data_IF_644259388089
#
_entry.id   IF_644259388089
#
_cell.length_a   1.000
_cell.length_b   1.000
_cell.length_c   1.000
_cell.angle_alpha   90.00
_cell.angle_beta   90.00
_cell.angle_gamma   90.00
#
_symmetry.space_group_name_H-M   'P 1'
#
loop_
_entity.id
_entity.type
_entity.pdbx_description
1 polymer ?
#
# COMPACT_ATOMS: atom_id res chain seq x y z
N UNK A 1 2.93 84.55 -17.82
CA UNK A 1 2.16 83.40 -16.44
C UNK A 1 1.39 82.73 -16.80
N UNK A 2 0.62 82.94 -17.49
CA UNK A 2 0.05 81.42 -18.16
C UNK A 2 0.08 80.13 -18.67
N UNK A 3 1.45 80.17 -18.93
CA UNK A 3 2.10 78.76 -19.86
C UNK A 3 2.17 77.78 -18.30
N UNK A 4 2.61 78.40 -17.17
CA UNK A 4 2.62 77.91 -15.76
C UNK A 4 1.61 77.11 -15.39
N UNK A 5 0.42 77.86 -15.33
CA UNK A 5 -0.54 77.29 -15.10
C UNK A 5 -1.30 75.68 -15.78
N UNK A 6 -1.22 76.14 -17.17
CA UNK A 6 -1.96 75.06 -17.71
C UNK A 6 -0.68 73.56 -17.35
N UNK A 7 0.65 74.06 -16.83
CA UNK A 7 1.69 72.74 -17.24
C UNK A 7 0.87 72.34 -15.42
N UNK A 8 0.89 72.70 -14.35
CA UNK A 8 0.93 71.97 -13.17
C UNK A 8 -1.11 71.64 -13.17
N UNK A 9 -2.25 72.22 -14.08
CA UNK A 9 -3.39 71.70 -14.29
C UNK A 9 -3.34 69.93 -15.52
N UNK A 10 -2.12 69.69 -16.12
CA UNK A 10 -1.91 68.85 -16.86
C UNK A 10 -0.95 67.72 -16.06
N UNK A 11 -0.28 68.31 -15.01
CA UNK A 11 0.38 67.60 -14.37
C UNK A 11 -0.61 66.78 -12.95
N UNK A 12 -0.96 67.65 -12.82
CA UNK A 12 -2.34 67.31 -11.92
C UNK A 12 -3.21 65.98 -11.82
N UNK A 13 -3.94 65.98 -13.31
CA UNK A 13 -4.54 65.22 -14.69
C UNK A 13 -4.27 64.10 -14.32
N UNK A 14 -2.51 64.01 -15.03
CA UNK A 14 -1.97 62.64 -15.04
C UNK A 14 -1.57 62.33 -13.89
N UNK A 15 -1.54 62.92 -12.91
CA UNK A 15 -1.47 62.51 -11.16
C UNK A 15 -2.74 61.49 -10.79
N UNK A 16 -3.45 62.33 -11.31
CA UNK A 16 -5.24 61.46 -10.50
C UNK A 16 -5.53 60.20 -12.17
N UNK A 17 -5.33 60.19 -13.11
CA UNK A 17 -5.26 59.31 -13.74
C UNK A 17 -4.22 58.08 -13.35
N UNK A 18 -3.23 58.58 -12.94
CA UNK A 18 -2.19 57.32 -12.88
C UNK A 18 -2.39 56.59 -11.39
N UNK A 19 -3.23 57.83 -10.13
CA UNK A 19 -3.79 56.90 -9.37
C UNK A 19 -5.31 56.26 -9.20
N UNK A 20 -5.63 56.54 -10.15
CA UNK A 20 -6.85 55.67 -10.20
C UNK A 20 -6.55 54.17 -11.38
N UNK A 21 -5.44 54.27 -11.82
CA UNK A 21 -4.93 53.62 -12.63
C UNK A 21 -4.29 52.26 -11.76
N UNK A 22 -3.50 52.93 -10.89
CA UNK A 22 -3.04 52.12 -9.34
C UNK A 22 -4.32 51.65 -8.38
N UNK A 23 -5.02 52.09 -8.34
CA UNK A 23 -6.39 51.77 -7.49
C UNK A 23 -6.92 50.84 -7.93
N UNK A 24 -6.95 50.67 -9.66
CA UNK A 24 -7.85 49.63 -10.48
C UNK A 24 -7.26 48.97 -10.59
N UNK A 25 -5.85 48.39 -10.57
CA UNK A 25 -4.72 47.47 -10.61
C UNK A 25 -4.61 46.79 -9.39
N UNK A 26 -4.83 47.32 -8.28
CA UNK A 26 -4.83 47.23 -6.57
C UNK A 26 -6.31 46.19 -6.07
N UNK A 27 -6.93 46.38 -7.11
CA UNK A 27 -8.49 45.70 -7.09
C UNK A 27 -8.16 44.60 -7.67
N UNK A 28 -7.28 44.09 -8.61
CA UNK A 28 -7.45 42.65 -9.59
C UNK A 28 -6.28 42.02 -8.22
N UNK A 29 -6.79 41.70 -7.26
CA UNK A 29 -6.31 40.57 -6.65
C UNK A 29 -6.12 39.45 -7.63
N UNK A 30 -5.32 38.16 -8.37
CA UNK A 30 -5.80 37.06 -8.80
C UNK A 30 -6.67 36.43 -8.08
N UNK A 31 -7.60 35.84 -8.52
CA UNK A 31 -8.47 35.12 -7.56
C UNK A 31 -8.07 33.83 -7.81
N UNK A 32 -7.12 33.17 -6.65
CA UNK A 32 -6.37 32.41 -6.22
C UNK A 32 -7.13 31.22 -6.55
N UNK A 33 -8.28 30.49 -7.73
CA UNK A 33 -8.60 29.37 -7.27
C UNK A 33 -8.44 28.36 -6.46
N UNK A 34 -9.10 28.85 -5.63
CA UNK A 34 -8.41 27.79 -3.84
C UNK A 34 -8.18 26.36 -4.41
N UNK A 35 -7.56 25.31 -4.31
CA UNK A 35 -7.55 24.38 -4.84
C UNK A 35 -8.38 22.95 -4.30
N UNK A 36 -9.23 22.56 -5.08
CA UNK A 36 -10.49 21.93 -5.17
C UNK A 36 -9.68 20.75 -4.48
N UNK A 37 -10.21 20.27 -2.89
CA UNK A 37 -9.89 19.43 -2.14
C UNK A 37 -11.08 18.21 -2.45
N UNK A 38 -10.90 16.82 -3.20
CA UNK A 38 -11.18 15.62 -2.91
C UNK A 38 -10.75 14.78 -1.59
N UNK A 39 -10.80 14.40 -1.10
CA UNK A 39 -10.21 13.62 0.14
C UNK A 39 -11.04 12.18 0.76
N UNK A 40 -10.72 11.29 0.52
CA UNK A 40 -11.18 10.17 1.44
C UNK A 40 -9.58 9.65 2.41
N UNK A 41 -9.85 9.65 3.59
CA UNK A 41 -9.05 9.34 4.40
C UNK A 41 -9.17 8.28 5.47
N UNK A 42 -8.41 7.25 6.26
CA UNK A 42 -8.56 6.80 7.20
C UNK A 42 -7.89 7.02 8.33
N UNK A 43 -7.54 7.16 8.88
CA UNK A 43 -6.99 7.30 10.15
C UNK A 43 -7.05 6.36 11.10
N UNK A 44 -6.67 6.66 13.10
CA UNK A 44 -7.05 5.26 13.78
C UNK A 44 -7.95 6.04 14.55
N UNK A 45 -8.92 6.64 14.34
CA UNK A 45 -9.80 7.18 14.71
C UNK A 45 -11.49 7.07 13.99
N UNK A 46 -11.03 6.56 12.58
CA UNK A 46 -11.99 6.34 11.81
C UNK A 46 -11.87 7.24 9.94
N UNK A 47 -12.67 7.01 9.62
CA UNK A 47 -13.22 7.86 8.28
C UNK A 47 -13.19 8.98 7.91
N UNK A 48 -12.91 9.63 7.05
CA UNK A 48 -13.19 10.95 6.94
C UNK A 48 -13.05 11.60 5.06
N UNK A 49 -14.16 11.99 5.33
CA UNK A 49 -14.50 12.35 3.64
C UNK A 49 -14.08 13.89 3.33
N UNK A 50 -13.21 14.53 3.13
CA UNK A 50 -13.00 16.28 2.82
C UNK A 50 -13.25 16.58 1.11
N UNK A 51 -14.62 17.61 1.11
CA UNK A 51 -15.16 18.01 -0.22
C UNK A 51 -15.15 19.28 -0.19
N UNK A 52 -14.52 20.06 -1.70
CA UNK A 52 -14.40 21.47 -2.07
C UNK A 52 -16.16 21.72 -2.81
N UNK A 53 -16.82 22.61 -1.88
CA UNK A 53 -17.99 22.61 -2.92
C UNK A 53 -18.29 23.46 -4.01
N UNK A 54 -16.78 23.80 -4.68
CA UNK A 54 -16.73 24.48 -5.76
C UNK A 54 -16.31 23.48 -6.72
N UNK A 55 -17.08 22.03 -6.35
CA UNK A 55 -16.20 20.53 -7.19
C UNK A 55 -17.16 20.56 -8.29
N UNK A 56 -16.44 20.31 -9.99
CA UNK A 56 -17.22 19.86 -11.34
C UNK A 56 -18.01 18.58 -10.61
N UNK A 57 -19.45 18.80 -11.31
CA UNK A 57 -19.99 17.38 -11.15
C UNK A 57 -19.75 16.11 -11.47
N UNK A 58 -18.67 16.20 -12.75
CA UNK A 58 -17.88 15.14 -12.96
C UNK A 58 -17.08 14.81 -12.16
N UNK A 59 -16.26 15.82 -11.56
CA UNK A 59 -15.14 14.93 -10.92
C UNK A 59 -15.38 14.59 -9.46
N UNK A 60 -16.84 14.98 -9.25
CA UNK A 60 -17.47 14.21 -7.80
C UNK A 60 -18.00 13.30 -8.45
N UNK A 61 -18.74 12.77 -9.44
CA UNK A 61 -19.02 11.64 -9.92
C UNK A 61 -17.99 10.44 -9.95
N UNK A 62 -16.62 10.71 -10.47
CA UNK A 62 -15.61 10.14 -10.66
C UNK A 62 -15.01 9.51 -8.70
N UNK A 63 -15.01 10.78 -7.89
CA UNK A 63 -15.03 10.36 -6.48
C UNK A 63 -15.50 9.27 -5.76
N UNK A 64 -17.14 9.52 -6.27
CA UNK A 64 -17.93 8.68 -5.66
C UNK A 64 -17.99 7.54 -6.17
N UNK A 65 -17.80 7.25 -7.84
CA UNK A 65 -17.76 5.95 -7.89
C UNK A 65 -16.28 5.19 -7.29
N UNK A 66 -15.52 6.16 -7.42
CA UNK A 66 -13.98 5.51 -6.90
C UNK A 66 -13.82 4.78 -5.84
N UNK A 67 -14.36 5.38 -4.45
CA UNK A 67 -14.70 5.27 -2.96
C UNK A 67 -16.06 4.57 -3.00
N UNK A 68 -16.93 4.61 -3.98
CA UNK A 68 -18.13 3.72 -3.93
C UNK A 68 -19.74 4.32 -2.91
N UNK A 69 -19.27 5.69 -2.86
CA UNK A 69 -20.17 6.60 -2.03
C UNK A 69 -21.20 6.75 -2.41
N UNK A 70 -22.07 6.06 -3.45
CA UNK A 70 -23.06 6.04 -3.94
C UNK A 70 -24.50 6.41 -2.97
N UNK A 71 -24.33 5.52 -1.50
CA UNK A 71 -25.01 5.30 -0.83
C UNK A 71 -25.66 6.35 0.49
N UNK A 72 -24.27 7.64 0.08
CA UNK A 72 -24.00 8.85 0.98
C UNK A 72 -25.31 10.23 0.64
N UNK A 73 -25.47 9.82 -1.08
CA UNK A 73 -26.19 10.68 -1.84
C UNK A 73 -25.59 12.23 -1.83
N UNK A 74 -24.08 11.95 -1.80
CA UNK A 74 -23.13 13.16 -1.82
C UNK A 74 -23.09 14.48 -2.52
N UNK A 75 -23.97 14.08 -4.14
CA UNK A 75 -24.88 15.20 -4.49
C UNK A 75 -25.74 16.07 -3.79
N UNK A 76 -26.68 15.35 -3.49
CA UNK A 76 -28.00 15.85 -2.74
C UNK A 76 -27.30 17.20 -1.66
N UNK A 77 -26.40 16.13 -0.82
CA UNK A 77 -26.02 16.67 0.83
C UNK A 77 -25.25 18.25 0.39
N UNK A 78 -24.19 18.40 -0.79
CA UNK A 78 -23.81 19.16 -1.34
C UNK A 78 -24.67 20.40 -1.89
N UNK A 79 -25.63 20.13 -2.53
CA UNK A 79 -26.34 20.97 -3.31
C UNK A 79 -27.74 21.38 -2.84
N UNK A 80 -28.40 20.42 -1.47
CA UNK A 80 -29.49 20.80 -0.91
C UNK A 80 -29.54 20.49 0.99
N UNK A 81 -28.04 20.46 1.43
CA UNK A 81 -27.90 20.33 2.93
C UNK A 81 -28.79 18.98 3.11
N UNK A 82 -29.00 18.33 2.34
CA UNK A 82 -30.04 16.54 2.77
C UNK A 82 -28.83 15.60 3.54
N UNK A 83 -29.42 15.20 4.77
CA UNK A 83 -28.10 14.55 5.71
C UNK A 83 -28.33 13.20 6.23
N UNK A 84 -29.91 13.02 5.38
CA UNK A 84 -30.50 11.63 6.27
C UNK A 84 -29.53 10.53 5.59
N UNK A 85 -29.57 10.46 4.12
CA UNK A 85 -28.38 9.32 4.23
C UNK A 85 -26.81 9.11 4.39
N UNK A 86 -26.34 10.59 5.07
CA UNK A 86 -25.45 10.77 5.70
C UNK A 86 -25.14 10.08 6.61
N UNK A 87 -26.54 10.26 7.83
CA UNK A 87 -26.65 10.08 9.10
C UNK A 87 -27.38 8.65 8.87
N UNK A 88 -27.81 7.84 8.09
CA UNK A 88 -27.95 6.49 7.99
C UNK A 88 -26.99 5.58 7.81
N UNK A 89 -26.07 5.96 7.21
CA UNK A 89 -25.01 5.06 7.20
C UNK A 89 -23.73 5.38 8.11
N UNK A 90 -24.04 6.17 9.25
CA UNK A 90 -23.36 6.11 10.62
C UNK A 90 -22.35 7.40 10.50
N UNK A 91 -22.80 7.99 9.35
CA UNK A 91 -21.16 9.17 9.29
C UNK A 91 -21.63 10.56 9.88
N UNK A 92 -20.81 11.51 10.53
CA UNK A 92 -21.23 12.67 11.07
C UNK A 92 -20.81 13.58 10.16
N UNK A 93 -21.34 14.93 10.08
CA UNK A 93 -20.74 15.98 9.88
C UNK A 93 -19.96 16.65 10.61
N UNK A 94 -18.69 17.24 10.19
CA UNK A 94 -18.19 17.59 11.30
C UNK A 94 -17.68 19.41 10.80
N UNK A 95 -17.67 19.69 9.45
CA UNK A 95 -17.43 21.00 9.03
C UNK A 95 -18.63 20.93 7.96
N UNK A 96 -19.43 22.06 7.53
CA UNK A 96 -20.18 22.68 6.61
C UNK A 96 -20.41 23.86 6.43
N UNK A 97 -19.38 24.33 5.67
CA UNK A 97 -19.30 26.06 5.52
C UNK A 97 -19.13 26.46 4.23
N UNK A 98 -18.83 27.71 3.77
CA UNK A 98 -19.21 28.11 2.48
C UNK A 98 -17.89 27.37 1.60
N UNK A 99 -17.04 27.15 1.87
CA UNK A 99 -15.49 26.73 0.59
C UNK A 99 -15.67 24.61 0.88
N UNK A 100 -16.11 24.21 1.87
CA UNK A 100 -15.74 22.38 2.22
C UNK A 100 -16.63 21.95 3.24
N UNK A 101 -16.73 20.86 3.34
CA UNK A 101 -17.79 19.91 3.72
C UNK A 101 -16.69 18.50 4.22
N UNK A 102 -16.68 18.53 5.95
CA UNK A 102 -15.89 17.21 6.19
C UNK A 102 -16.83 16.37 6.91
N UNK A 103 -17.03 15.21 7.00
CA UNK A 103 -17.68 14.07 7.33
C UNK A 103 -16.77 13.38 8.01
N UNK A 104 -17.23 12.49 8.62
CA UNK A 104 -16.49 11.81 9.49
C UNK A 104 -17.35 10.11 10.09
N UNK A 105 -17.01 9.19 9.91
CA UNK A 105 -17.68 7.90 10.37
C UNK A 105 -17.15 7.21 11.24
N UNK A 106 -16.80 7.12 12.86
CA UNK A 106 -15.57 6.78 13.80
C UNK A 106 -15.67 5.05 13.61
N UNK A 107 -14.92 4.48 13.91
CA UNK A 107 -14.75 3.08 14.24
C UNK A 107 -15.75 2.69 15.38
N UNK A 108 -16.23 1.81 15.33
CA UNK A 108 -16.96 1.58 16.49
C UNK A 108 -15.58 0.90 17.53
N UNK A 109 -15.93 1.48 18.92
CA UNK A 109 -14.70 1.11 19.49
C UNK A 109 -14.74 0.05 19.98
N UNK A 110 -13.61 -0.71 20.80
CA UNK A 110 -13.17 -2.41 20.58
C UNK A 110 -14.12 -2.73 21.34
N UNK A 111 -15.26 -2.64 22.44
CA UNK A 111 -15.62 -3.15 23.42
C UNK A 111 -16.97 -3.66 22.72
N UNK A 112 -17.06 -3.07 21.31
CA UNK A 112 -18.52 -3.94 20.70
C UNK A 112 -18.07 -4.95 19.57
N UNK A 113 -16.97 -4.88 19.47
CA UNK A 113 -16.41 -5.57 18.47
C UNK A 113 -16.37 -6.61 18.38
N UNK A 114 -17.93 -7.64 17.49
CA UNK A 114 -18.43 -8.89 17.93
C UNK A 114 -17.78 -9.77 16.41
N UNK A 115 -17.32 -9.23 15.46
CA UNK A 115 -16.83 -9.55 14.02
C UNK A 115 -15.84 -8.53 13.78
N UNK A 116 -14.78 -9.26 13.76
CA UNK A 116 -13.58 -8.50 12.60
C UNK A 116 -13.91 -7.92 11.23
N UNK A 117 -14.69 -8.92 10.78
CA UNK A 117 -15.40 -9.13 9.30
C UNK A 117 -15.65 -7.74 9.26
N UNK A 118 -16.82 -7.52 10.09
CA UNK A 118 -18.10 -6.50 10.08
C UNK A 118 -17.31 -4.86 10.52
N UNK A 119 -16.02 -4.75 11.41
CA UNK A 119 -15.64 -3.81 11.29
C UNK A 119 -14.82 -2.99 9.70
N UNK A 120 -14.64 -3.80 9.05
CA UNK A 120 -14.12 -3.84 7.57
C UNK A 120 -15.22 -3.93 6.37
N UNK A 121 -16.53 -4.53 6.58
CA UNK A 121 -16.98 -4.13 5.72
C UNK A 121 -16.97 -2.25 5.24
N UNK A 122 -16.61 -2.10 4.31
CA UNK A 122 -16.15 -0.98 3.46
C UNK A 122 -17.86 -1.59 2.67
N UNK A 123 -19.36 -1.17 2.84
CA UNK A 123 -20.21 -1.26 2.69
C UNK A 123 -20.20 -0.21 1.21
N UNK A 124 -20.10 -0.99 0.07
CA UNK A 124 -20.30 -0.41 -0.96
C UNK A 124 -18.89 -0.64 -2.07
N UNK A 125 -17.98 -1.37 -1.39
CA UNK A 125 -16.95 -1.78 -2.38
C UNK A 125 -17.63 -2.40 -3.28
N UNK A 126 -17.72 -2.34 -4.79
CA UNK A 126 -18.53 -2.97 -5.59
C UNK A 126 -18.29 -4.45 -5.98
N UNK A 127 -19.22 -5.28 -5.87
CA UNK A 127 -19.14 -6.81 -6.97
C UNK A 127 -19.14 -6.39 -8.13
N UNK A 128 -17.36 -6.12 -8.72
CA UNK A 128 -16.96 -5.94 -9.71
C UNK A 128 -17.92 -6.89 -10.98
N UNK A 129 -19.10 -5.98 -11.13
CA UNK A 129 -18.80 -6.67 -12.59
C UNK A 129 -17.70 -7.43 -13.34
N UNK A 130 -17.67 -9.13 -13.88
CA UNK A 130 -16.49 -9.49 -13.71
C UNK A 130 -15.46 -10.09 -13.00
N UNK A 131 -15.53 -10.71 -11.63
CA UNK A 131 -14.60 -11.75 -11.48
C UNK A 131 -13.25 -11.28 -10.93
N UNK A 132 -13.08 -9.62 -11.02
CA UNK A 132 -11.77 -9.74 -10.02
C UNK A 132 -12.14 -8.52 -9.42
N UNK A 133 -12.14 -9.61 -7.86
CA UNK A 133 -11.46 -8.59 -6.74
C UNK A 133 -10.91 -7.56 -7.12
N UNK A 134 -11.13 -6.39 -6.67
CA UNK A 134 -10.22 -5.53 -7.05
C UNK A 134 -9.25 -4.82 -5.28
N UNK A 135 -9.59 -5.52 -4.45
CA UNK A 135 -8.95 -5.49 -3.38
C UNK A 135 -8.47 -7.30 -3.31
N UNK A 136 -7.69 -7.67 -4.29
CA UNK A 136 -6.66 -8.60 -4.74
C UNK A 136 -5.94 -8.27 -3.63
N UNK A 137 -5.31 -9.49 -2.48
CA UNK A 137 -4.93 -10.32 -1.82
C UNK A 137 -3.55 -10.61 -2.24
N UNK A 138 -3.30 -10.38 -3.61
CA UNK A 138 -2.63 -10.33 -4.16
C UNK A 138 -0.93 -9.93 -3.51
N UNK A 139 0.20 -11.10 -2.75
CA UNK A 139 1.31 -10.65 -1.93
C UNK A 139 1.92 -9.63 -3.15
N UNK A 140 2.18 -8.97 -2.48
CA UNK A 140 3.31 -8.16 -2.70
C UNK A 140 4.53 -8.40 -2.23
N UNK A 141 5.67 -8.95 -3.46
CA UNK A 141 6.54 -9.29 -2.98
C UNK A 141 7.90 -8.82 -4.10
N UNK A 142 9.23 -9.28 -4.04
CA UNK A 142 10.20 -8.75 -4.73
C UNK A 142 11.38 -9.23 -4.50
N UNK A 143 12.22 -9.33 -5.14
CA UNK A 143 13.58 -9.05 -5.28
C UNK A 143 14.21 -8.15 -5.99
N UNK A 144 15.91 -8.02 -5.32
CA UNK A 144 16.13 -7.18 -6.53
C UNK A 144 17.06 -8.00 -6.94
N UNK A 145 17.32 -6.96 -8.31
CA UNK A 145 18.28 -8.06 -10.01
C UNK A 145 18.95 -6.45 -10.27
N UNK A 146 20.39 -6.66 -9.80
CA UNK A 146 21.26 -5.43 -10.40
C UNK A 146 22.38 -6.35 -10.75
N UNK A 147 22.65 -5.41 -11.99
CA UNK A 147 23.84 -6.01 -12.93
C UNK A 147 24.92 -5.32 -12.54
N UNK A 148 25.08 -4.46 -11.48
CA UNK A 148 26.24 -4.16 -10.62
C UNK A 148 26.54 -4.64 -9.22
N UNK A 149 26.95 -5.56 -8.58
CA UNK A 149 27.04 -5.64 -6.82
C UNK A 149 26.92 -4.24 -6.61
N UNK A 150 27.79 -3.43 -6.56
CA UNK A 150 27.51 -1.86 -6.09
C UNK A 150 26.51 -0.92 -6.19
N UNK A 151 25.54 -1.35 -7.00
CA UNK A 151 24.28 -0.58 -7.17
C UNK A 151 23.79 0.51 -5.77
N UNK A 152 23.88 -0.64 -4.80
CA UNK A 152 23.63 0.10 -3.75
C UNK A 152 24.06 -0.81 -2.30
N UNK A 153 24.53 0.36 -1.13
CA UNK A 153 24.33 -0.46 -0.19
C UNK A 153 23.79 -0.19 1.15
N UNK A 154 23.41 -0.99 2.47
CA UNK A 154 22.45 -1.61 3.66
C UNK A 154 23.27 -1.36 4.27
N UNK A 155 22.81 -0.41 5.09
CA UNK A 155 23.58 0.21 6.84
C UNK A 155 22.26 -0.01 7.80
N UNK A 156 21.59 -0.84 8.37
CA UNK A 156 20.44 -0.69 9.11
C UNK A 156 19.28 -0.57 8.30
N UNK A 157 18.65 0.76 8.81
CA UNK A 157 17.69 1.58 7.78
C UNK A 157 18.29 2.28 6.44
N UNK A 158 19.48 2.50 6.46
CA UNK A 158 20.11 3.53 5.29
C UNK A 158 20.54 2.47 4.15
N UNK A 159 20.09 3.22 3.04
CA UNK A 159 19.75 2.55 1.91
C UNK A 159 21.17 3.96 0.80
N UNK A 160 22.19 3.30 0.67
CA UNK A 160 23.09 4.02 -0.19
C UNK A 160 22.71 3.64 -2.08
N UNK A 161 22.12 4.55 -2.68
CA UNK A 161 21.72 4.66 -4.19
C UNK A 161 22.86 4.88 -4.36
N UNK A 162 23.52 4.52 -6.20
CA UNK A 162 24.51 4.79 -6.56
C UNK A 162 24.04 4.78 -8.30
N UNK A 163 24.37 5.95 -8.84
CA UNK A 163 24.52 5.97 -9.85
C UNK A 163 25.85 5.61 -10.78
N UNK A 164 26.21 4.61 -10.95
CA UNK A 164 27.07 4.55 -12.07
C UNK A 164 27.28 5.45 -13.33
N UNK A 165 28.39 5.45 -13.84
CA UNK A 165 28.58 6.56 -15.13
C UNK A 165 28.34 7.61 -15.83
N UNK A 166 27.78 8.47 -15.01
CA UNK A 166 26.90 9.84 -14.86
C UNK A 166 28.45 10.52 -14.57
N UNK A 167 29.51 10.84 -14.40
CA UNK A 167 30.48 11.19 -13.69
C UNK A 167 30.43 12.59 -14.26
N UNK A 168 30.14 13.04 -15.77
CA UNK A 168 30.49 14.17 -16.37
C UNK A 168 29.08 15.02 -15.66
N UNK A 169 27.90 14.80 -15.49
CA UNK A 169 27.12 15.06 -15.45
C UNK A 169 27.41 16.91 -14.29
N UNK A 170 26.63 18.01 -13.90
CA UNK A 170 27.07 18.78 -13.41
C UNK A 170 26.04 18.83 -12.04
N UNK A 171 25.26 17.94 -12.29
CA UNK A 171 24.19 17.88 -11.28
C UNK A 171 23.47 16.73 -10.86
N UNK A 172 23.06 16.08 -10.40
CA UNK A 172 22.25 14.54 -10.51
C UNK A 172 22.23 14.72 -8.67
N UNK A 173 20.24 14.44 -9.08
CA UNK A 173 19.29 14.19 -8.16
C UNK A 173 18.76 12.45 -7.90
N UNK A 174 18.22 12.27 -6.80
CA UNK A 174 16.98 11.21 -6.38
C UNK A 174 16.12 10.72 -6.35
N UNK A 175 14.91 10.98 -7.34
CA UNK A 175 13.77 10.87 -6.58
C UNK A 175 13.11 9.71 -6.67
N UNK A 176 11.84 9.31 -6.27
CA UNK A 176 11.20 8.06 -5.98
C UNK A 176 9.82 8.37 -4.63
N UNK A 177 8.66 7.30 -4.97
CA UNK A 177 7.78 7.37 -3.72
C UNK A 177 8.58 7.64 -2.66
N UNK A 178 9.90 7.42 -2.28
CA UNK A 178 10.31 8.09 -0.51
C UNK A 178 10.33 9.40 -0.78
N UNK A 179 10.05 10.01 -1.55
CA UNK A 179 10.23 12.01 -1.71
C UNK A 179 8.81 12.36 -2.57
N UNK A 180 7.85 11.78 -2.67
CA UNK A 180 6.77 12.15 -3.05
C UNK A 180 7.08 12.26 -4.45
N UNK A 181 7.98 11.98 -5.54
CA UNK A 181 8.34 12.11 -6.75
C UNK A 181 8.47 13.79 -6.72
N UNK A 182 9.18 14.99 -5.36
CA UNK A 182 9.39 16.00 -5.97
C UNK A 182 10.63 16.37 -6.76
N UNK A 183 10.28 17.68 -7.19
CA UNK A 183 11.63 18.19 -8.08
C UNK A 183 12.39 18.57 -7.35
N UNK A 184 12.32 18.18 -6.02
CA UNK A 184 13.30 18.87 -5.00
C UNK A 184 14.17 17.92 -4.42
N UNK A 185 14.18 16.74 -5.18
CA UNK A 185 14.31 15.66 -5.03
C UNK A 185 16.37 15.48 -4.25
N UNK A 186 16.57 14.44 -3.82
CA UNK A 186 17.83 14.57 -2.79
C UNK A 186 18.94 14.44 -3.80
N UNK A 187 19.36 15.33 -3.63
CA UNK A 187 21.08 15.48 -3.67
C UNK A 187 21.96 14.69 -4.02
N UNK A 188 22.61 14.03 -5.16
CA UNK A 188 23.76 13.19 -4.76
C UNK A 188 25.06 14.22 -5.36
N UNK A 189 25.69 13.24 -4.29
CA UNK A 189 27.40 13.94 -4.48
C UNK A 189 28.19 12.41 -5.26
N UNK A 190 28.89 13.32 -6.14
CA UNK A 190 29.97 12.26 -6.81
C UNK A 190 31.11 11.87 -6.25
N UNK A 191 31.16 10.43 -6.03
CA UNK A 191 32.29 9.50 -5.13
C UNK A 191 33.05 8.91 -6.59
N UNK A 192 34.07 8.23 -6.11
CA UNK A 192 34.57 7.68 -6.97
C UNK A 192 34.14 6.27 -7.50
N UNK A 193 32.93 5.57 -7.21
CA UNK A 193 31.89 5.16 -7.40
C UNK A 193 30.96 5.25 -8.40
N UNK A 194 30.63 6.85 -8.56
CA UNK A 194 29.72 7.66 -9.41
C UNK A 194 29.57 8.44 -8.28
N UNK A 195 27.86 8.77 -8.69
CA UNK A 195 26.45 9.77 -7.99
C UNK A 195 26.27 8.77 -6.71
N UNK A 196 26.10 9.21 -5.61
CA UNK A 196 25.53 8.72 -4.71
C UNK A 196 24.99 9.42 -3.82
N UNK A 197 23.79 8.77 -2.81
CA UNK A 197 22.35 9.68 -1.69
C UNK A 197 22.13 8.34 -1.16
N UNK A 198 22.29 8.49 0.03
CA UNK A 198 21.76 7.77 1.54
C UNK A 198 20.05 8.09 1.67
N UNK A 199 18.93 7.31 1.79
CA UNK A 199 18.09 7.50 2.15
C UNK A 199 17.73 6.80 3.32
N UNK A 200 16.71 7.37 4.15
CA UNK A 200 16.13 6.12 5.19
C UNK A 200 14.98 5.15 4.78
N UNK A 201 15.04 4.40 4.42
CA UNK A 201 13.87 3.38 4.31
C UNK A 201 13.24 2.11 5.51
N UNK A 202 11.78 2.36 5.62
CA UNK A 202 11.46 0.98 6.03
C UNK A 202 11.34 -0.33 4.79
N UNK A 203 11.45 -1.94 5.48
CA UNK A 203 11.13 -2.75 4.48
C UNK A 203 9.96 -2.47 3.45
N UNK A 204 10.09 -2.67 2.37
CA UNK A 204 9.14 -2.14 1.24
C UNK A 204 9.51 -2.47 -0.01
N UNK A 205 7.88 -1.80 -1.33
CA UNK A 205 8.82 -1.66 -2.36
C UNK A 205 8.84 -0.06 -3.05
N UNK A 206 10.12 0.47 -3.49
CA UNK A 206 9.76 1.69 -3.78
C UNK A 206 10.12 1.60 -5.50
N UNK A 207 9.58 2.74 -5.79
CA UNK A 207 9.80 3.21 -7.31
C UNK A 207 10.87 4.66 -6.95
N UNK A 208 12.02 4.78 -8.11
CA UNK A 208 12.76 5.88 -8.43
C UNK A 208 13.54 5.85 -9.87
N UNK A 209 14.18 7.08 -9.93
CA UNK A 209 14.35 7.42 -11.18
C UNK A 209 15.69 8.43 -10.33
N UNK A 210 16.90 8.90 -11.41
CA UNK A 210 17.78 9.69 -10.72
C UNK A 210 17.55 11.04 -11.98
N UNK A 211 17.70 11.76 -12.01
CA UNK A 211 17.63 13.03 -12.70
C UNK A 211 19.15 13.74 -12.99
N UNK A 212 19.66 13.51 -14.12
CA UNK A 212 21.15 13.80 -14.23
C UNK A 212 20.99 15.03 -15.46
N UNK A 213 21.63 16.36 -14.66
CA UNK A 213 21.53 17.79 -15.28
C UNK A 213 19.60 17.61 -15.88
N UNK A 214 18.44 17.85 -15.04
CA UNK A 214 17.11 17.66 -15.24
C UNK A 214 16.72 16.97 -16.49
N UNK A 215 17.31 15.98 -16.58
CA UNK A 215 17.14 14.64 -17.67
C UNK A 215 16.64 13.49 -16.57
N UNK A 216 15.06 12.84 -16.96
CA UNK A 216 14.94 12.08 -15.80
C UNK A 216 15.02 10.87 -16.26
N UNK A 217 15.73 9.61 -15.95
CA UNK A 217 16.39 7.96 -16.35
C UNK A 217 16.02 7.21 -14.98
N UNK A 218 15.82 6.05 -15.58
CA UNK A 218 16.05 4.89 -14.67
C UNK A 218 16.83 4.61 -14.57
N UNK A 219 17.23 3.96 -13.68
CA UNK A 219 18.69 2.75 -13.17
C UNK A 219 18.91 2.11 -14.24
N UNK A 220 20.45 2.80 -14.96
CA UNK A 220 21.04 1.63 -15.75
C UNK A 220 21.30 0.17 -15.24
N UNK A 221 21.57 0.09 -13.85
CA UNK A 221 21.95 -1.45 -12.88
C UNK A 221 20.66 -1.68 -12.85
N UNK A 222 19.47 -1.15 -12.72
CA UNK A 222 18.38 -2.23 -11.99
C UNK A 222 17.75 -2.79 -13.09
N UNK A 223 17.73 -4.12 -13.57
CA UNK A 223 17.24 -4.66 -14.67
C UNK A 223 15.45 -4.80 -13.92
N UNK A 224 15.03 -4.56 -12.76
CA UNK A 224 13.61 -4.75 -12.55
C UNK A 224 13.22 -3.23 -12.47
N UNK A 225 12.46 -3.01 -13.40
CA UNK A 225 11.36 -1.35 -13.96
C UNK A 225 10.13 -2.06 -13.39
N UNK A 226 9.17 -1.00 -13.62
CA UNK A 226 7.67 -0.79 -13.46
C UNK A 226 7.14 0.16 -13.95
N UNK A 227 5.66 -0.20 -14.57
CA UNK A 227 5.57 1.34 -15.15
C UNK A 227 4.33 1.45 -14.49
N UNK A 228 3.86 3.00 -14.01
CA UNK A 228 3.31 3.24 -13.14
C UNK A 228 1.82 3.81 -13.79
N UNK A 229 1.29 2.51 -15.15
CA UNK A 229 -0.10 3.47 -15.87
C UNK A 229 -0.13 4.75 -15.72
N UNK A 230 0.55 5.65 -16.05
CA UNK A 230 0.69 7.36 -16.68
C UNK A 230 1.81 7.10 -17.99
N UNK A 231 2.32 5.77 -18.26
CA UNK A 231 3.50 5.77 -19.35
C UNK A 231 5.21 6.02 -19.10
N UNK A 232 5.19 6.22 -17.63
CA UNK A 232 6.31 6.16 -17.27
C UNK A 232 6.89 4.81 -16.79
N UNK A 233 7.85 4.41 -16.87
CA UNK A 233 8.94 3.41 -16.29
C UNK A 233 9.59 4.19 -15.07
N UNK A 234 9.70 3.37 -14.07
CA UNK A 234 10.40 3.40 -12.73
C UNK A 234 11.29 2.29 -12.60
N UNK A 235 12.18 2.34 -11.89
CA UNK A 235 13.19 1.19 -10.91
C UNK A 235 12.72 1.07 -10.47
N UNK A 236 12.55 -0.13 -9.79
CA UNK A 236 12.19 -0.80 -8.43
C UNK A 236 12.84 -1.17 -7.85
N UNK A 237 13.52 -0.73 -6.37
CA UNK A 237 14.01 -1.42 -5.18
C UNK A 237 13.19 -1.74 -4.07
N UNK A 238 13.60 -3.54 -3.64
CA UNK A 238 12.81 -3.64 -2.56
C UNK A 238 14.26 -3.62 -1.68
N UNK A 239 13.54 -3.28 -0.50
CA UNK A 239 14.13 -3.23 0.66
C UNK A 239 13.75 -4.10 1.84
N UNK A 240 14.13 -5.56 1.66
CA UNK A 240 13.98 -6.90 2.29
C UNK A 240 14.16 -7.17 3.42
N UNK A 241 13.01 -7.66 3.68
CA UNK A 241 12.55 -7.95 5.55
C UNK A 241 13.03 -9.21 5.72
N UNK A 242 12.85 -10.21 4.68
CA UNK A 242 12.76 -12.04 4.63
C UNK A 242 14.18 -12.35 4.09
N UNK A 243 14.89 -13.41 4.66
CA UNK A 243 15.99 -13.71 3.82
C UNK A 243 15.66 -15.70 3.94
N UNK A 244 14.97 -15.99 2.95
CA UNK A 244 15.14 -17.46 2.46
C UNK A 244 16.33 -17.88 2.89
N UNK A 245 16.53 -19.35 3.25
CA UNK A 245 17.72 -19.96 3.26
C UNK A 245 17.85 -21.30 3.61
N UNK A 246 18.22 -22.37 2.53
CA UNK A 246 18.41 -23.66 2.95
C UNK A 246 20.32 -23.72 2.75
N UNK A 247 20.34 -24.21 4.15
CA UNK A 247 21.81 -24.85 4.29
C UNK A 247 21.75 -25.85 3.83
N UNK A 248 23.37 -26.67 3.45
CA UNK A 248 23.36 -28.01 2.83
C UNK A 248 23.20 -27.80 1.34
N UNK A 249 22.66 -28.51 0.64
CA UNK A 249 22.26 -29.07 -0.67
C UNK A 249 23.86 -28.52 -1.96
N UNK A 250 24.78 -28.20 -1.83
CA UNK A 250 25.79 -27.46 -2.27
C UNK A 250 26.01 -28.54 -3.60
N UNK A 251 26.04 -29.68 -3.76
CA UNK A 251 26.05 -30.34 -5.16
C UNK A 251 24.84 -29.85 -6.05
N UNK A 252 23.92 -29.16 -5.66
CA UNK A 252 22.56 -28.75 -6.45
C UNK A 252 23.12 -28.19 -7.23
N UNK A 253 22.75 -28.04 -8.45
CA UNK A 253 22.86 -27.24 -9.68
C UNK A 253 21.84 -26.10 -9.73
N UNK A 254 20.60 -25.79 -9.25
CA UNK A 254 19.64 -24.91 -8.84
C UNK A 254 19.04 -25.30 -8.14
N UNK A 255 18.52 -24.02 -7.50
CA UNK A 255 17.43 -23.91 -5.70
C UNK A 255 17.03 -22.92 -6.64
N UNK A 256 15.69 -23.11 -6.09
CA UNK A 256 14.91 -21.84 -5.95
C UNK A 256 13.43 -22.15 -4.61
N UNK A 257 12.94 -20.84 -4.28
CA UNK A 257 12.12 -21.28 -3.45
C UNK A 257 10.56 -20.59 -4.30
N UNK A 258 9.43 -21.43 -3.97
CA UNK A 258 8.09 -21.23 -4.14
C UNK A 258 6.92 -21.18 -3.26
N UNK A 259 5.79 -20.63 -3.80
CA UNK A 259 5.04 -20.58 -2.22
C UNK A 259 3.86 -19.78 -2.85
N UNK A 260 2.77 -19.30 -1.47
CA UNK A 260 1.44 -19.05 -1.67
C UNK A 260 2.03 -17.50 -2.08
N UNK A 261 2.61 -16.29 -1.86
CA UNK A 261 3.31 -15.19 -2.36
C UNK A 261 3.39 -15.16 -4.10
N UNK A 262 4.03 -16.26 -4.87
CA UNK A 262 4.33 -16.04 -5.90
C UNK A 262 2.78 -17.44 -6.98
N UNK A 263 2.10 -17.65 -6.35
CA UNK A 263 1.14 -18.36 -6.76
C UNK A 263 2.09 -19.62 -7.19
N UNK A 264 2.91 -20.04 -6.56
CA UNK A 264 3.68 -21.65 -6.49
C UNK A 264 3.95 -21.67 -7.92
N UNK A 265 4.88 -20.22 -8.36
CA UNK A 265 5.03 -20.50 -9.68
C UNK A 265 6.99 -20.61 -9.82
N UNK A 266 6.93 -22.27 -10.35
CA UNK A 266 8.27 -22.55 -10.33
C UNK A 266 9.10 -21.79 -11.31
N UNK A 267 10.69 -21.72 -10.97
CA UNK A 267 11.83 -20.93 -11.23
C UNK A 267 11.86 -19.62 -11.78
N UNK A 268 10.58 -18.91 -11.15
CA UNK A 268 10.54 -17.74 -10.19
C UNK A 268 11.88 -16.77 -9.91
N UNK A 269 12.20 -17.41 -8.87
CA UNK A 269 12.75 -17.02 -7.27
C UNK A 269 13.89 -17.78 -7.26
N UNK A 270 15.05 -17.44 -7.83
CA UNK A 270 16.13 -18.80 -8.12
C UNK A 270 16.83 -18.36 -6.97
N UNK A 271 17.44 -18.95 -5.59
CA UNK A 271 18.23 -18.63 -4.67
C UNK A 271 19.70 -18.45 -4.97
N UNK A 272 20.69 -17.54 -4.57
CA UNK A 272 21.81 -17.34 -4.81
C UNK A 272 22.68 -17.82 -4.00
N UNK A 273 23.55 -19.27 -4.33
CA UNK A 273 24.73 -20.36 -3.90
C UNK A 273 25.30 -19.46 -3.01
N UNK A 274 25.46 -20.06 -1.62
CA UNK A 274 26.77 -19.01 -0.57
C UNK A 274 27.79 -20.98 -0.57
N UNK A 275 28.66 -20.35 0.23
CA UNK A 275 29.58 -22.07 0.70
C UNK A 275 28.96 -22.75 1.23
N UNK A 276 28.15 -22.52 2.26
CA UNK A 276 27.40 -23.54 3.17
C UNK A 276 26.13 -23.94 2.65
N UNK A 277 25.41 -23.43 1.54
CA UNK A 277 24.19 -23.83 1.06
C UNK A 277 23.68 -22.73 -0.20
N UNK A 278 22.09 -21.79 0.14
CA UNK A 278 21.14 -21.22 -0.67
C UNK A 278 20.79 -19.95 0.00
N UNK A 279 20.69 -18.96 -0.21
CA UNK A 279 19.76 -17.98 -0.02
C UNK A 279 18.94 -16.99 -0.82
N UNK A 280 18.31 -16.20 -0.73
CA UNK A 280 17.37 -15.30 -1.14
C UNK A 280 17.00 -14.49 -0.45
N UNK A 281 17.50 -12.88 -0.11
CA UNK A 281 16.82 -11.58 0.14
C UNK A 281 15.15 -11.65 -0.72
N UNK A 282 14.38 -11.25 0.11
CA UNK A 282 12.87 -10.86 -0.53
C UNK A 282 12.58 -9.69 0.30
N UNK A 283 11.67 -9.18 -0.30
CA UNK A 283 10.43 -8.50 0.62
C UNK A 283 9.32 -9.26 0.71
N UNK A 284 8.55 -8.75 1.48
CA UNK A 284 6.94 -9.82 1.48
C UNK A 284 6.08 -8.49 2.29
N UNK A 285 4.86 -8.43 1.68
CA UNK A 285 4.17 -7.66 2.84
C UNK A 285 3.50 -8.45 3.74
N UNK A 286 2.91 -7.61 4.65
CA UNK A 286 2.15 -8.10 5.84
C UNK A 286 1.63 -9.56 5.35
N UNK A 287 1.73 -10.63 5.92
CA UNK A 287 0.83 -11.53 5.72
C UNK A 287 1.33 -13.08 6.00
N UNK A 288 0.93 -13.98 6.07
CA UNK A 288 1.10 -15.46 6.46
C UNK A 288 1.29 -16.19 4.70
N UNK A 289 2.61 -16.53 4.78
CA UNK A 289 2.95 -17.48 3.55
C UNK A 289 3.08 -18.91 3.77
N UNK A 290 3.06 -19.15 2.69
CA UNK A 290 3.15 -20.99 2.62
C UNK A 290 4.32 -21.04 1.71
N UNK A 291 5.37 -22.11 1.62
CA UNK A 291 6.73 -22.44 0.71
C UNK A 291 7.08 -23.57 1.13
N UNK A 292 7.97 -23.92 -0.11
CA UNK A 292 8.67 -24.94 -0.51
C UNK A 292 9.83 -24.54 -0.75
N UNK A 293 10.99 -25.22 -0.82
CA UNK A 293 12.29 -25.51 -1.76
C UNK A 293 11.48 -26.03 -2.47
N UNK A 294 12.72 -25.79 -4.03
CA UNK A 294 13.18 -27.00 -5.03
C UNK A 294 14.35 -26.53 -5.47
N UNK A 295 14.99 -27.80 -5.23
CA UNK A 295 16.52 -28.90 -5.61
C UNK A 295 16.64 -29.18 -6.93
N UNK A 296 16.77 -28.86 -7.85
CA UNK A 296 17.17 -29.86 -8.81
C UNK A 296 15.79 -30.45 -9.37
N UNK A 297 14.73 -30.15 -9.33
CA UNK A 297 13.42 -30.64 -9.29
C UNK A 297 12.78 -31.11 -8.36
N UNK A 298 13.27 -31.38 -7.08
CA UNK A 298 12.67 -31.85 -5.97
C UNK A 298 12.67 -30.63 -4.78
N UNK A 299 10.50 -31.05 -4.53
CA UNK A 299 10.33 -30.23 -4.05
C UNK A 299 10.55 -30.63 -2.38
N UNK A 300 11.00 -29.61 -1.68
CA UNK A 300 11.18 -29.94 0.18
C UNK A 300 10.52 -29.19 0.64
N UNK A 301 9.41 -28.95 1.70
CA UNK A 301 9.09 -28.00 2.90
C UNK A 301 10.63 -28.04 3.68
N UNK A 302 11.03 -26.47 4.18
CA UNK A 302 11.80 -26.42 4.62
C UNK A 302 12.51 -26.88 5.88
N UNK A 303 14.00 -27.28 5.75
CA UNK A 303 14.62 -28.27 7.14
C UNK A 303 14.37 -27.61 8.52
N UNK A 304 14.66 -26.63 8.13
CA UNK A 304 14.97 -25.47 9.50
C UNK A 304 13.93 -24.68 9.93
N UNK A 305 12.32 -24.79 9.04
CA UNK A 305 11.50 -24.52 9.88
C UNK A 305 10.35 -25.17 10.39
N UNK A 306 9.88 -25.50 11.65
CA UNK A 306 9.49 -26.14 12.43
C UNK A 306 7.87 -25.76 12.45
N UNK A 307 7.65 -24.86 11.83
CA UNK A 307 6.27 -24.07 11.69
C UNK A 307 6.02 -24.80 10.05
N UNK A 308 4.89 -25.47 9.99
CA UNK A 308 4.27 -26.20 8.93
C UNK A 308 2.96 -26.55 8.43
N UNK A 309 2.30 -26.16 7.56
CA UNK A 309 0.63 -26.30 7.49
C UNK A 309 0.51 -27.76 6.47
N UNK A 310 -0.35 -28.55 6.88
CA UNK A 310 -0.91 -29.61 6.18
C UNK A 310 -0.94 -29.20 4.67
N UNK A 311 -0.87 -29.88 3.46
CA UNK A 311 -1.51 -29.86 1.99
C UNK A 311 -2.24 -30.57 1.64
N UNK A 312 -2.53 -30.38 0.41
CA UNK A 312 -3.55 -31.01 -0.24
C UNK A 312 -3.43 -32.60 -0.78
N UNK A 313 -2.21 -32.45 -0.39
CA UNK A 313 -1.29 -33.66 -0.68
C UNK A 313 -1.05 -34.48 0.44
N UNK A 314 -1.61 -34.21 1.31
CA UNK A 314 -1.05 -35.10 2.79
C UNK A 314 0.51 -34.33 3.11
N UNK A 315 1.17 -33.83 2.52
CA UNK A 315 2.35 -33.41 2.86
C UNK A 315 2.53 -32.22 3.73
N UNK A 316 4.00 -31.52 3.92
CA UNK A 316 3.87 -30.23 4.67
C UNK A 316 4.27 -28.60 3.41
N UNK A 317 3.84 -27.71 3.90
CA UNK A 317 4.85 -26.93 3.37
C UNK A 317 5.08 -26.15 4.55
N UNK A 318 6.12 -25.41 4.72
CA UNK A 318 6.42 -24.17 5.69
C UNK A 318 5.94 -23.36 5.57
N UNK A 319 5.73 -22.53 6.81
CA UNK A 319 4.95 -21.29 6.73
C UNK A 319 5.63 -20.35 7.45
N UNK A 320 5.58 -19.02 7.09
CA UNK A 320 6.37 -17.81 7.18
C UNK A 320 5.20 -17.08 7.41
N UNK A 321 5.65 -16.38 8.48
CA UNK A 321 4.43 -14.53 8.92
C UNK A 321 5.34 -13.85 9.21
N UNK A 322 5.03 -12.29 8.10
CA UNK A 322 5.22 -11.06 8.01
C UNK A 322 4.53 -10.07 8.74
N UNK A 323 4.33 -9.62 10.29
CA UNK A 323 3.87 -8.46 10.72
C UNK A 323 3.54 -9.14 12.04
N UNK A 324 1.97 -8.50 12.77
CA UNK A 324 1.71 -8.60 13.76
C UNK A 324 0.25 -9.72 13.59
N UNK A 325 0.10 -10.57 14.34
CA UNK A 325 -1.06 -11.53 14.23
C UNK A 325 -1.89 -10.94 14.80
N UNK A 326 -3.23 -11.25 14.26
CA UNK A 326 -4.75 -11.42 14.65
C UNK A 326 -4.40 -12.97 15.42
N UNK A 327 -5.28 -12.78 16.60
CA UNK A 327 -5.75 -13.62 17.27
C UNK A 327 -7.04 -14.13 16.92
N UNK A 328 -7.18 -15.45 16.70
CA UNK A 328 -8.42 -15.69 16.36
C UNK A 328 -8.91 -16.16 17.18
N UNK A 329 -10.10 -16.40 17.65
CA UNK A 329 -10.76 -17.39 19.06
C UNK A 329 -11.74 -17.76 18.30
N UNK A 330 -11.82 -19.22 18.97
CA UNK A 330 -13.88 -19.87 19.00
C UNK A 330 -13.96 -20.11 20.74
N UNK A 331 -14.88 -19.64 21.07
CA UNK A 331 -15.22 -20.03 22.70
C UNK A 331 -16.02 -21.70 22.23
N UNK A 332 -15.59 -22.05 23.34
CA UNK A 332 -16.33 -23.40 23.28
C UNK A 332 -16.02 -24.91 22.81
N UNK A 333 -16.72 -25.64 22.76
CA UNK A 333 -16.15 -26.51 21.56
C UNK A 333 -15.30 -27.82 22.53
N UNK A 334 -15.31 -28.07 23.92
CA UNK A 334 -14.03 -29.12 24.48
C UNK A 334 -14.20 -30.10 24.18
N UNK A 335 -15.39 -30.60 23.26
CA UNK A 335 -15.26 -32.05 22.23
C UNK A 335 -14.75 -32.45 21.64
N UNK A 336 -14.69 -31.01 21.04
CA UNK A 336 -13.98 -31.23 19.31
C UNK A 336 -12.52 -31.68 19.53
N UNK A 337 -12.54 -32.58 18.27
CA UNK A 337 -11.41 -33.17 18.00
C UNK A 337 -10.21 -32.17 17.22
N UNK A 338 -10.62 -31.85 16.70
CA UNK A 338 -9.85 -31.05 15.58
C UNK A 338 -10.80 -29.80 15.17
N UNK A 339 -10.15 -28.49 15.20
CA UNK A 339 -10.19 -27.18 14.95
C UNK A 339 -9.70 -26.70 13.66
N UNK A 340 -10.13 -26.09 12.62
CA UNK A 340 -9.82 -25.32 11.87
C UNK A 340 -10.13 -23.60 11.58
N UNK A 341 -9.27 -22.79 10.89
CA UNK A 341 -9.69 -21.75 10.91
C UNK A 341 -9.46 -21.81 9.39
N UNK A 342 -10.43 -21.22 8.51
CA UNK A 342 -10.50 -20.93 7.22
C UNK A 342 -11.20 -19.76 6.62
N UNK A 343 -10.70 -19.38 5.47
CA UNK A 343 -11.21 -18.48 4.99
C UNK A 343 -10.48 -17.69 3.43
N UNK A 344 -11.02 -16.07 3.34
CA UNK A 344 -10.51 -16.05 1.72
C UNK A 344 -9.08 -15.60 1.79
N UNK A 345 -8.55 -15.39 3.09
CA UNK A 345 -7.00 -15.90 3.10
C UNK A 345 -5.82 -17.17 2.79
N UNK A 346 -6.58 -17.96 2.89
CA UNK A 346 -6.46 -19.14 2.77
C UNK A 346 -7.13 -20.64 1.77
N UNK A 347 -7.53 -19.37 0.25
CA UNK A 347 -9.17 -19.98 -0.21
C UNK A 347 -9.65 -21.43 0.09
N UNK A 348 -10.25 -20.72 1.29
CA UNK A 348 -10.99 -21.60 2.12
C UNK A 348 -10.45 -23.34 2.33
N UNK A 349 -9.24 -23.71 2.44
CA UNK A 349 -8.73 -24.85 3.04
C UNK A 349 -8.94 -25.11 4.11
N UNK A 350 -9.86 -25.96 4.36
CA UNK A 350 -10.38 -25.90 5.76
C UNK A 350 -9.83 -27.54 6.55
N UNK A 351 -8.44 -27.84 6.50
CA UNK A 351 -7.50 -28.85 6.93
C UNK A 351 -6.18 -28.32 6.84
N UNK A 352 -6.27 -26.75 6.54
CA UNK A 352 -4.90 -26.55 6.78
C UNK A 352 -4.41 -25.56 8.13
N UNK A 353 -5.27 -24.51 8.40
CA UNK A 353 -4.71 -23.82 9.31
C UNK A 353 -5.20 -24.28 10.69
N UNK A 354 -4.36 -25.02 11.47
CA UNK A 354 -4.69 -25.99 12.87
C UNK A 354 -5.19 -24.93 13.80
N UNK A 355 -6.02 -25.23 14.78
CA UNK A 355 -6.45 -24.41 16.04
C UNK A 355 -5.62 -25.44 17.20
N UNK A 356 -5.34 -24.46 17.81
CA UNK A 356 -4.33 -24.83 19.25
C UNK A 356 -5.81 -24.57 20.45
N UNK A 357 -6.40 -25.89 21.03
CA UNK A 357 -7.39 -26.53 22.05
C UNK A 357 -6.66 -25.55 23.05
N UNK A 358 -7.97 -24.61 24.01
CA UNK A 358 -7.37 -24.37 25.05
C UNK A 358 -8.47 -24.20 26.63
N UNK A 359 -8.37 -24.00 27.17
CA UNK A 359 -9.25 -24.33 28.67
C UNK A 359 -10.44 -23.59 28.18
N UNK A 360 -10.45 -22.74 27.76
CA UNK A 360 -12.29 -21.80 27.18
C UNK A 360 -12.67 -21.75 25.48
N UNK A 361 -11.71 -22.70 25.04
CA UNK A 361 -12.00 -23.06 23.82
C UNK A 361 -10.50 -23.06 22.69
N UNK A 362 -10.80 -22.75 21.71
CA UNK A 362 -9.72 -22.97 20.40
C UNK A 362 -9.34 -21.56 20.17
N UNK A 363 -7.63 -21.78 19.42
CA UNK A 363 -7.25 -20.48 19.49
C UNK A 363 -6.02 -20.27 18.05
N UNK A 364 -5.73 -19.26 17.43
CA UNK A 364 -4.56 -19.71 16.90
C UNK A 364 -4.23 -17.75 16.50
N UNK A 365 -2.84 -17.50 16.84
CA UNK A 365 -2.69 -16.35 15.90
C UNK A 365 -2.11 -16.64 14.68
N UNK A 366 -2.39 -15.63 13.77
CA UNK A 366 -2.06 -15.79 12.14
C UNK A 366 -2.21 -14.14 11.67
N UNK A 367 -1.21 -14.40 11.27
CA UNK A 367 -0.95 -12.61 10.29
C UNK A 367 -1.89 -12.52 9.18
N UNK A 368 -2.69 -11.44 9.11
CA UNK A 368 -3.03 -11.09 7.82
C UNK A 368 -2.76 -9.87 6.78
N UNK A 369 -2.42 -9.49 5.69
CA UNK A 369 -2.18 -8.89 4.90
C UNK A 369 -3.26 -7.23 5.30
N UNK A 370 -2.93 -6.26 4.35
CA UNK A 370 -3.74 -5.41 4.16
C UNK A 370 -4.82 -5.62 3.15
N UNK A 371 -6.15 -5.90 3.85
CA UNK A 371 -7.52 -6.55 3.06
C UNK A 371 -8.77 -6.80 3.92
N UNK A 372 -9.69 -7.06 2.91
CA UNK A 372 -11.13 -7.37 3.40
C UNK A 372 -10.70 -9.17 3.66
N UNK A 373 -11.54 -9.55 4.83
CA UNK A 373 -11.18 -11.60 4.79
C UNK A 373 -12.53 -11.87 5.33
N UNK A 374 -12.98 -13.16 5.07
CA UNK A 374 -14.19 -13.43 5.65
C UNK A 374 -13.66 -14.78 5.94
N UNK A 375 -13.98 -15.25 7.17
CA UNK A 375 -13.53 -16.61 7.73
C UNK A 375 -14.52 -17.03 8.16
N UNK A 376 -14.30 -18.37 8.91
CA UNK A 376 -15.08 -19.53 9.36
C UNK A 376 -14.31 -20.75 9.97
N UNK A 377 -14.90 -21.17 11.20
CA UNK A 377 -14.21 -22.52 12.03
C UNK A 377 -14.79 -23.62 11.37
N UNK A 378 -13.96 -24.53 10.71
CA UNK A 378 -13.97 -26.00 10.83
C UNK A 378 -13.97 -26.74 12.20
N UNK A 379 -15.20 -27.36 12.39
CA UNK A 379 -15.22 -28.34 13.61
C UNK A 379 -15.31 -29.50 13.09
N UNK A 380 -14.64 -30.47 13.54
CA UNK A 380 -14.81 -32.57 13.37
C UNK A 380 -15.87 -31.83 11.96
N UNK A 381 -15.31 -32.02 10.87
CA UNK A 381 -16.18 -31.89 9.81
C UNK A 381 -17.59 -30.85 9.40
N UNK A 382 -17.73 -29.98 10.28
CA UNK A 382 -19.03 -29.03 9.90
C UNK A 382 -18.18 -27.52 10.63
N UNK A 383 -19.07 -26.87 9.19
CA UNK A 383 -18.50 -25.42 9.45
C UNK A 383 -19.08 -24.66 10.80
N UNK A 384 -18.80 -23.81 11.07
CA UNK A 384 -19.08 -23.04 12.06
C UNK A 384 -18.76 -21.19 11.90
N UNK A 385 -19.80 -20.47 11.81
CA UNK A 385 -19.27 -19.08 11.92
C UNK A 385 -18.73 -18.11 13.07
N UNK A 386 -18.36 -17.52 13.15
CA UNK A 386 -17.71 -16.52 14.27
C UNK A 386 -18.55 -16.37 15.74
N UNK A 387 -19.67 -16.82 15.37
CA UNK A 387 -20.49 -16.75 16.85
C UNK A 387 -20.63 -18.17 17.35
N UNK A 388 -20.19 -19.30 16.71
CA UNK A 388 -19.88 -20.39 17.06
C UNK A 388 -21.04 -21.33 16.70
N UNK A 389 -22.13 -20.64 15.68
CA UNK A 389 -23.34 -21.30 15.61
C UNK A 389 -22.69 -22.55 14.48
N UNK A 390 -23.50 -23.68 14.50
CA UNK A 390 -23.29 -24.64 12.73
C UNK A 390 -24.18 -23.81 11.59
N UNK A 391 -23.48 -24.00 10.91
CA UNK A 391 -24.25 -22.98 9.64
C UNK A 391 -24.52 -24.72 8.82
N UNK A 392 -25.86 -25.10 8.56
CA UNK A 392 -26.39 -25.98 8.03
C UNK A 392 -26.33 -25.37 6.31
N UNK A 393 -25.66 -26.81 5.65
CA UNK A 393 -25.95 -26.79 3.69
C UNK A 393 -26.83 -26.43 3.44
#
# INVERSE_FOLDING_TARGET
MEVSSNIKEIQKRIWLCCTLFFLLMAMATPLHAQPTVMKYSISKGGMQITLSKGLKEKDLDKFIKQYELGNLALKQFISSNFQDSIKKQGWKVVTNNKEIIVITKPFLSSDNIIDPAELIKLEGMATAAEGKNLLSNTPIFGINNFRSKHSFTIEGSVVTFVLHNNKTAKKVLLAGSFTNWQTAALPMTLTDSGWSATVKLNPGKYLYKFIADGNWMTDPDNIVTENDGEGNTNSVYYFTNTLFRLDGFTNAKKVFVSGSFNNWQEGKLWMIKTATGWQLPMFLNNGTYTYRYVADGQWMADPANANRFVNEHNDFNSVISIGTPTLFTLPGFQNAQKVFLAGSFNGWHNYEIAMTKTTSGWKIPYVLGAGNYEYKFYVDEHWVDAAGNQIKK
#
